data_IF_508395831346
#
_entry.id   IF_508395831346
#
_cell.length_a   1.000
_cell.length_b   1.000
_cell.length_c   1.000
_cell.angle_alpha   90.00
_cell.angle_beta   90.00
_cell.angle_gamma   90.00
#
_symmetry.space_group_name_H-M   'P 1'
#
loop_
_entity.id
_entity.type
_entity.pdbx_description
1 polymer ?
#
# COMPACT_ATOMS: atom_id res chain seq x y z
N UNK A 1 8.20 20.44 -4.65
CA UNK A 1 8.21 19.02 -4.83
C UNK A 1 9.79 18.49 -4.38
N UNK A 2 10.05 17.81 -3.55
CA UNK A 2 11.53 17.04 -3.36
C UNK A 2 11.83 15.83 -4.47
N UNK A 3 10.81 15.30 -4.58
CA UNK A 3 10.61 14.09 -5.66
C UNK A 3 10.33 14.23 -6.84
N UNK A 4 10.86 13.57 -8.06
CA UNK A 4 10.37 13.71 -10.09
C UNK A 4 9.19 13.50 -10.30
N UNK A 5 8.34 12.45 -9.22
CA UNK A 5 6.89 12.69 -9.29
C UNK A 5 6.74 11.42 -10.37
N UNK A 6 8.10 11.16 -11.58
CA UNK A 6 7.52 10.75 -12.55
C UNK A 6 8.09 9.36 -12.93
N UNK A 7 7.34 7.83 -13.38
CA UNK A 7 7.43 7.05 -13.67
C UNK A 7 7.98 7.02 -15.04
N UNK A 8 9.12 7.34 -15.63
CA UNK A 8 9.45 7.65 -17.24
C UNK A 8 8.57 8.89 -18.09
N UNK A 9 8.11 7.90 -18.89
CA UNK A 9 6.71 9.23 -19.73
C UNK A 9 5.37 9.63 -18.94
N UNK A 10 5.35 8.32 -17.53
CA UNK A 10 3.97 8.80 -16.88
C UNK A 10 4.20 9.24 -15.58
N UNK A 11 3.20 9.61 -15.16
CA UNK A 11 3.02 10.26 -13.58
C UNK A 11 3.29 11.95 -13.45
N UNK A 12 3.90 12.43 -12.54
CA UNK A 12 4.22 14.33 -12.71
C UNK A 12 2.37 14.38 -11.81
N UNK A 13 2.70 16.41 -12.29
CA UNK A 13 2.02 16.53 -10.85
C UNK A 13 0.97 17.79 -11.96
N UNK A 14 0.00 16.88 -12.74
CA UNK A 14 -1.05 17.75 -13.86
C UNK A 14 -2.50 17.84 -13.31
N UNK A 15 -2.08 19.51 -12.45
CA UNK A 15 -3.49 19.81 -11.14
C UNK A 15 -3.47 21.39 -11.59
N UNK A 16 -4.39 21.61 -11.11
CA UNK A 16 -4.55 23.27 -10.97
C UNK A 16 -3.28 23.63 -9.91
N UNK A 17 -3.13 25.08 -10.64
CA UNK A 17 -1.82 26.09 -9.73
C UNK A 17 -2.35 26.00 -7.93
N UNK A 18 -3.80 26.16 -7.96
CA UNK A 18 -4.34 25.82 -6.71
C UNK A 18 -3.84 24.87 -5.92
N UNK A 19 -3.71 24.01 -5.91
CA UNK A 19 -3.75 22.42 -5.63
C UNK A 19 -2.14 22.10 -5.41
N UNK A 20 -1.23 23.20 -5.80
CA UNK A 20 0.47 22.96 -5.89
C UNK A 20 0.64 22.95 -4.32
N UNK A 21 0.42 24.20 -3.63
CA UNK A 21 0.94 23.97 -2.46
C UNK A 21 0.44 22.71 -1.64
N UNK A 22 -0.78 22.58 -1.55
CA UNK A 22 -0.99 21.77 -0.71
C UNK A 22 -0.56 19.87 -1.43
N UNK A 23 -0.15 19.96 -2.04
CA UNK A 23 0.61 18.65 -2.49
C UNK A 23 1.84 18.79 -2.49
N UNK A 24 2.42 19.43 -2.09
CA UNK A 24 3.78 19.77 -2.04
C UNK A 24 4.20 19.99 -0.38
N UNK A 25 3.62 20.34 0.34
CA UNK A 25 2.97 19.96 1.69
C UNK A 25 2.92 18.08 2.01
N UNK A 26 2.19 17.96 1.67
CA UNK A 26 1.61 16.73 1.65
C UNK A 26 2.96 15.81 1.32
N UNK A 27 3.44 15.75 0.20
CA UNK A 27 4.87 15.14 -0.29
C UNK A 27 6.22 15.39 0.74
N UNK A 28 6.10 16.63 1.58
CA UNK A 28 7.20 16.71 2.66
C UNK A 28 6.79 15.99 3.66
N UNK A 29 5.87 16.04 3.92
CA UNK A 29 5.45 15.57 5.17
C UNK A 29 5.34 14.00 5.03
N UNK A 30 5.08 13.16 4.29
CA UNK A 30 5.18 11.94 3.54
C UNK A 30 6.67 11.46 3.79
N UNK A 31 7.56 12.25 3.46
CA UNK A 31 9.02 11.77 3.41
C UNK A 31 9.63 11.75 4.65
N UNK A 32 9.17 13.36 5.64
CA UNK A 32 9.70 13.16 7.18
C UNK A 32 8.68 11.96 7.83
N UNK A 33 7.36 12.05 7.44
CA UNK A 33 6.88 10.72 8.33
C UNK A 33 7.28 8.95 8.09
N UNK A 34 7.86 9.04 6.57
CA UNK A 34 8.35 7.81 6.24
C UNK A 34 9.59 7.41 7.08
N UNK A 35 10.48 8.29 7.57
CA UNK A 35 11.80 8.09 7.91
C UNK A 35 11.86 7.75 9.53
N UNK A 36 10.86 8.19 9.78
CA UNK A 36 10.36 8.41 11.38
C UNK A 36 9.58 6.88 11.80
N UNK A 37 10.70 6.30 13.29
CA UNK A 37 10.67 5.13 13.66
C UNK A 37 9.35 4.53 14.56
N UNK A 38 8.53 5.95 14.98
CA UNK A 38 7.56 6.00 15.60
C UNK A 38 6.41 5.94 15.06
N UNK A 39 6.55 6.72 13.79
CA UNK A 39 5.38 6.46 12.87
C UNK A 39 5.45 5.09 12.16
N UNK A 40 6.26 4.74 12.02
CA UNK A 40 6.49 3.13 11.30
C UNK A 40 6.04 2.40 12.43
N UNK A 41 6.46 2.25 13.95
CA UNK A 41 6.27 1.40 14.72
C UNK A 41 4.70 1.34 14.30
N UNK A 42 3.66 2.44 14.88
CA UNK A 42 2.50 2.25 15.17
C UNK A 42 2.03 1.88 13.92
N UNK A 43 1.75 2.40 12.83
CA UNK A 43 1.69 1.89 11.81
C UNK A 43 1.52 0.53 11.59
N UNK A 44 2.80 -0.40 12.06
CA UNK A 44 3.03 -1.91 11.69
C UNK A 44 1.98 -2.70 13.04
N UNK A 45 1.99 -1.66 13.92
CA UNK A 45 1.23 -2.01 14.90
C UNK A 45 -0.17 -2.44 15.11
N UNK A 46 -0.86 -0.79 14.30
CA UNK A 46 -2.63 -1.38 13.44
C UNK A 46 -2.52 -2.26 12.21
N UNK A 47 -1.30 -2.13 11.51
CA UNK A 47 -1.71 -3.22 10.12
C UNK A 47 -1.62 -4.90 10.80
N UNK A 48 -0.96 -5.13 12.06
CA UNK A 48 -0.85 -6.12 12.67
C UNK A 48 -2.21 -6.51 13.33
N UNK A 49 -2.63 -5.38 14.44
CA UNK A 49 -3.55 -5.48 15.59
C UNK A 49 -4.78 -5.23 15.07
N UNK A 50 -5.29 -4.36 14.34
CA UNK A 50 -6.30 -4.30 13.66
C UNK A 50 -6.41 -4.41 12.32
N UNK A 51 -5.91 -4.34 11.29
CA UNK A 51 -6.09 -5.14 10.04
C UNK A 51 -5.83 -6.61 9.84
N UNK A 52 -5.21 -6.75 10.69
CA UNK A 52 -5.01 -8.18 10.55
C UNK A 52 -4.11 -8.81 10.25
N UNK A 53 -2.72 -8.16 9.84
CA UNK A 53 -1.82 -8.74 8.67
C UNK A 53 -0.46 -9.62 9.59
N UNK A 54 0.26 -9.97 9.10
CA UNK A 54 0.48 -10.64 7.54
C UNK A 54 -0.79 -11.32 7.21
N UNK A 55 -1.57 -11.25 6.32
CA UNK A 55 -2.56 -12.15 5.90
C UNK A 55 -1.64 -13.42 4.74
N UNK A 56 -2.43 -14.51 5.04
CA UNK A 56 -1.59 -16.17 4.40
C UNK A 56 -1.10 -16.40 3.17
N UNK A 57 0.25 -16.73 2.27
CA UNK A 57 -0.08 -17.07 0.91
C UNK A 57 -0.57 -18.65 1.23
N UNK A 58 -2.15 -18.48 0.33
CA UNK A 58 -2.50 -20.28 0.55
C UNK A 58 -1.96 -20.56 -1.07
N UNK A 59 -1.73 -21.42 -0.66
CA UNK A 59 -1.19 -22.53 -1.68
C UNK A 59 -2.91 -23.35 -2.31
N UNK A 60 -3.93 -23.05 -3.06
CA UNK A 60 -5.29 -24.03 -3.69
C UNK A 60 -4.84 -24.78 -4.41
N UNK A 61 -5.30 -26.41 -3.93
CA UNK A 61 -4.96 -27.46 -4.44
C UNK A 61 -5.86 -28.18 -5.56
N UNK A 62 -7.19 -27.43 -5.55
CA UNK A 62 -8.37 -27.49 -6.47
C UNK A 62 -7.74 -26.91 -7.64
N UNK A 63 -7.63 -25.43 -7.26
CA UNK A 63 -7.45 -24.40 -8.63
C UNK A 63 -6.20 -25.13 -9.33
N UNK A 64 -4.45 -25.57 -8.73
CA UNK A 64 -3.75 -26.09 -9.15
C UNK A 64 -3.85 -26.88 -9.88
N UNK A 65 -4.96 -28.03 -9.56
CA UNK A 65 -4.93 -29.52 -10.34
C UNK A 65 -6.08 -29.09 -11.74
N UNK A 66 -6.60 -28.13 -11.30
CA UNK A 66 -7.87 -27.25 -12.65
C UNK A 66 -6.62 -26.76 -13.47
N UNK A 67 -5.76 -26.06 -12.99
CA UNK A 67 -4.88 -25.14 -14.22
C UNK A 67 -3.68 -25.71 -14.50
N UNK A 68 -3.59 -27.25 -14.53
CA UNK A 68 -2.39 -27.67 -14.29
C UNK A 68 -0.70 -26.98 -14.06
N UNK A 69 -0.38 -26.17 -12.95
CA UNK A 69 0.35 -25.64 -12.60
C UNK A 69 0.26 -24.39 -11.02
N UNK A 70 1.24 -24.87 -10.01
CA UNK A 70 1.17 -24.39 -8.30
C UNK A 70 0.86 -23.04 -8.57
N UNK A 71 -1.17 -23.20 -7.98
CA UNK A 71 -1.30 -21.21 -7.89
C UNK A 71 -1.34 -21.45 -5.97
N UNK A 72 -0.84 -19.82 -5.57
CA UNK A 72 -0.82 -19.37 -4.88
C UNK A 72 -1.68 -18.04 -4.53
N UNK A 73 -2.31 -18.13 -3.62
CA UNK A 73 -3.41 -17.00 -3.14
C UNK A 73 -2.78 -16.15 -1.90
N UNK A 74 -2.34 -14.87 -2.38
CA UNK A 74 -1.96 -14.04 -1.57
C UNK A 74 -3.43 -13.31 -0.65
N UNK A 75 -3.86 -13.60 0.55
CA UNK A 75 -5.03 -14.13 1.17
C UNK A 75 -5.76 -12.59 1.44
N UNK A 76 -5.51 -11.02 1.12
CA UNK A 76 -5.67 -9.77 1.50
C UNK A 76 -7.93 -9.96 1.87
N UNK A 77 -7.87 -10.69 1.17
CA UNK A 77 -9.22 -10.90 1.40
C UNK A 77 -9.95 -11.34 2.98
N UNK A 78 -8.96 -11.33 3.53
CA UNK A 78 -8.90 -11.52 5.07
C UNK A 78 -8.41 -10.46 6.14
N UNK A 79 -8.43 -9.25 5.37
CA UNK A 79 -7.68 -8.00 6.44
C UNK A 79 -9.17 -7.83 7.23
N UNK A 80 -8.99 -7.00 7.92
CA UNK A 80 -10.15 -5.92 8.33
C UNK A 80 -11.00 -5.22 7.00
N UNK A 81 -12.12 -5.35 7.05
CA UNK A 81 -12.83 -4.68 6.16
C UNK A 81 -12.45 -5.56 4.56
N UNK A 82 -11.63 -6.56 4.31
CA UNK A 82 -11.85 -7.44 3.32
C UNK A 82 -11.42 -7.39 2.08
N UNK A 83 -10.77 -6.16 2.24
CA UNK A 83 -9.99 -5.44 0.93
C UNK A 83 -8.36 -4.70 1.46
N UNK A 84 -7.59 -5.15 0.54
CA UNK A 84 -6.30 -4.25 0.37
C UNK A 84 -6.40 -3.10 0.69
N UNK A 85 -7.17 -2.18 0.89
CA UNK A 85 -7.40 -0.63 0.46
C UNK A 85 -6.83 -0.60 2.10
N UNK A 86 -7.68 -1.10 2.69
CA UNK A 86 -7.35 -0.83 4.41
C UNK A 86 -5.79 -0.65 5.04
N UNK A 87 -5.05 -0.87 3.74
CA UNK A 87 -4.00 -0.70 3.92
C UNK A 87 -3.47 1.19 3.63
N UNK A 88 -4.12 1.38 3.00
CA UNK A 88 -4.24 2.74 2.46
C UNK A 88 -5.30 3.91 2.46
N UNK A 89 -5.90 3.78 3.45
CA UNK A 89 -7.26 5.09 3.84
C UNK A 89 -6.51 6.57 3.72
#
# INVERSE_FOLDING_TARGET
MRLDGRFGRFGGLYVSELLVPALTELEAAWLDAREDERFRAELDALLTRFAGRPTPLYRSPALSAHVGCTVYLKREDLLHGGAHKTNNT
#
